data_IF_774646486262
#
_entry.id   IF_774646486262
#
_cell.length_a   1.000
_cell.length_b   1.000
_cell.length_c   1.000
_cell.angle_alpha   90.00
_cell.angle_beta   90.00
_cell.angle_gamma   90.00
#
_symmetry.space_group_name_H-M   'P 1'
#
loop_
_entity.id
_entity.type
_entity.pdbx_description
1 polymer ?
#
# COMPACT_ATOMS: atom_id res chain seq x y z
N UNK A 1 -2.94 -8.58 -8.66
CA UNK A 1 -3.30 -7.54 -7.50
C UNK A 1 -2.76 -6.07 -8.11
N UNK A 2 -3.43 -5.30 -7.65
CA UNK A 2 -2.88 -3.43 -7.74
C UNK A 2 -1.96 -3.35 -6.87
N UNK A 3 -1.23 -2.45 -6.93
CA UNK A 3 -0.34 -1.80 -6.16
C UNK A 3 -0.66 -1.08 -5.23
N UNK A 4 -1.92 -0.15 -5.29
CA UNK A 4 -2.82 0.65 -4.53
C UNK A 4 -3.56 -0.19 -3.72
N UNK A 5 -4.34 -0.91 -4.03
CA UNK A 5 -5.44 -1.95 -3.30
C UNK A 5 -4.36 -2.70 -2.26
N UNK A 6 -3.24 -3.24 -2.61
CA UNK A 6 -2.49 -3.92 -1.53
C UNK A 6 -1.69 -2.70 -0.68
N UNK A 7 -1.20 -1.73 -0.99
CA UNK A 7 -0.82 -0.67 0.09
C UNK A 7 -1.67 -0.34 0.83
N UNK A 8 -3.29 -0.03 0.63
CA UNK A 8 -4.56 -0.04 1.62
C UNK A 8 -4.40 -0.82 2.36
N UNK A 9 -4.30 -2.41 2.13
CA UNK A 9 -4.33 -3.20 2.80
C UNK A 9 -3.82 -3.39 3.75
N UNK A 10 -2.09 -2.93 3.40
CA UNK A 10 -1.09 -2.92 4.36
C UNK A 10 -0.88 -2.42 5.10
N UNK A 11 -1.23 -0.58 4.87
CA UNK A 11 -1.50 0.10 6.38
C UNK A 11 -2.64 0.07 6.72
N UNK A 12 -3.80 -0.80 6.49
CA UNK A 12 -5.01 -1.02 7.47
C UNK A 12 -4.76 -1.84 8.87
N UNK A 13 -3.96 -3.14 8.20
CA UNK A 13 -3.21 -4.16 8.91
C UNK A 13 -1.78 -3.49 9.82
N UNK A 14 -1.20 -2.54 9.56
CA UNK A 14 0.04 -1.81 10.33
C UNK A 14 -0.91 -0.96 11.18
N UNK A 15 -1.81 -0.45 10.59
CA UNK A 15 -2.69 0.82 11.80
C UNK A 15 -3.62 -0.17 12.79
N UNK A 16 -4.08 -1.13 12.47
CA UNK A 16 -4.47 -2.30 13.43
C UNK A 16 -3.06 -2.84 14.33
N UNK A 17 -1.95 -2.81 13.98
CA UNK A 17 -1.02 -3.58 15.16
C UNK A 17 -0.50 -4.43 14.14
N UNK A 18 -0.68 -4.90 13.71
CA UNK A 18 -0.52 -6.27 13.00
C UNK A 18 1.07 -6.41 11.78
N UNK A 19 1.70 -5.43 12.31
CA UNK A 19 2.54 -5.12 11.05
C UNK A 19 3.55 -6.77 11.34
N UNK A 20 3.87 -7.40 12.05
CA UNK A 20 4.24 -8.55 12.17
C UNK A 20 3.64 -9.85 11.75
N UNK A 21 2.05 -9.55 11.26
CA UNK A 21 1.29 -10.32 10.46
C UNK A 21 1.97 -10.87 8.84
N UNK A 22 1.71 -12.58 9.07
CA UNK A 22 2.66 -12.35 7.68
C UNK A 22 2.50 -11.98 6.28
N UNK A 23 0.79 -11.84 6.52
CA UNK A 23 0.39 -11.02 5.09
C UNK A 23 0.98 -9.86 4.97
N UNK A 24 1.37 -9.05 6.04
CA UNK A 24 1.96 -7.89 5.83
C UNK A 24 3.04 -8.03 5.28
N UNK A 25 4.18 -8.94 5.29
CA UNK A 25 5.42 -9.15 4.83
C UNK A 25 5.45 -9.99 3.33
N UNK A 26 4.44 -10.92 3.03
CA UNK A 26 4.29 -11.01 1.47
C UNK A 26 3.44 -9.93 0.91
N UNK A 27 2.73 -8.83 1.23
CA UNK A 27 2.07 -7.77 0.51
C UNK A 27 3.18 -6.57 -0.06
N UNK A 28 4.15 -6.62 1.49
CA UNK A 28 5.70 -5.95 1.04
C UNK A 28 6.78 -6.35 -0.17
N UNK A 29 6.51 -7.85 0.30
CA UNK A 29 7.22 -8.85 -0.58
C UNK A 29 6.71 -8.04 -2.66
N UNK A 30 5.54 -8.43 -2.70
CA UNK A 30 4.78 -8.52 -4.29
C UNK A 30 4.99 -6.82 -4.29
N UNK A 31 4.84 -5.79 -3.39
CA UNK A 31 5.23 -4.18 -3.84
C UNK A 31 6.49 -4.28 -4.71
N UNK A 32 7.60 -4.45 -3.39
CA UNK A 32 8.59 -5.04 -4.08
C UNK A 32 9.03 -5.50 -5.34
N UNK A 33 8.67 -6.25 -5.55
CA UNK A 33 8.95 -7.68 -6.25
C UNK A 33 7.97 -6.96 -7.71
N UNK A 34 7.02 -5.85 -7.79
CA UNK A 34 6.55 -5.05 -9.32
C UNK A 34 6.65 -4.00 -9.37
N UNK A 35 7.82 -2.93 -8.57
CA UNK A 35 8.19 -1.88 -8.61
C UNK A 35 9.30 -2.21 -9.79
N UNK A 36 8.66 -0.96 -11.59
CA UNK A 36 9.31 -0.92 -12.37
C UNK A 36 10.89 -0.87 -11.96
N UNK A 37 11.61 -0.54 -13.37
CA UNK A 37 12.68 0.37 -13.30
C UNK A 37 12.89 1.61 -12.76
N UNK A 38 11.86 2.68 -13.23
CA UNK A 38 11.76 4.00 -12.99
C UNK A 38 11.40 4.25 -11.38
N UNK A 39 11.17 2.69 -10.36
CA UNK A 39 10.97 3.25 -9.42
C UNK A 39 9.44 3.69 -8.89
N UNK A 40 8.62 3.00 -9.61
CA UNK A 40 7.60 3.74 -9.75
C UNK A 40 6.46 2.05 -10.23
N UNK A 41 4.97 2.14 -10.05
CA UNK A 41 4.21 1.08 -10.04
C UNK A 41 3.61 1.33 -11.53
N UNK A 42 3.14 -0.03 -12.17
CA UNK A 42 2.36 0.33 -13.24
C UNK A 42 1.10 -0.48 -13.13
N UNK A 43 -0.66 0.28 -12.80
CA UNK A 43 -1.72 -0.53 -12.99
C UNK A 43 -2.61 0.09 -13.53
N UNK A 44 -2.88 -0.91 -14.65
CA UNK A 44 -3.83 -0.95 -15.64
C UNK A 44 -5.50 -0.50 -15.08
N UNK A 45 -5.34 -1.74 -14.17
CA UNK A 45 -7.06 -1.42 -13.68
C UNK A 45 -6.99 0.16 -13.02
N UNK A 46 -8.41 -0.04 -12.98
CA UNK A 46 -9.24 1.36 -12.18
C UNK A 46 -9.72 0.64 -10.78
N UNK A 47 -9.02 1.64 -9.79
CA UNK A 47 -9.13 1.71 -8.78
C UNK A 47 -10.00 2.36 -7.45
N UNK A 48 -10.63 3.67 -8.22
CA UNK A 48 -11.36 4.55 -7.60
C UNK A 48 -12.81 4.40 -8.10
N UNK A 49 -14.14 4.80 -7.59
CA UNK A 49 -15.07 4.69 -8.14
C UNK A 49 -15.45 6.62 -8.29
N UNK A 50 -16.10 6.39 -9.36
CA UNK A 50 -16.62 7.71 -9.63
C UNK A 50 -18.33 8.23 -9.37
N UNK A 51 -19.27 7.01 -9.90
CA UNK A 51 -20.24 6.64 -9.67
C UNK A 51 -20.47 5.27 -9.67
N UNK A 52 -21.35 4.85 -8.31
CA UNK A 52 -20.77 3.09 -7.86
C UNK A 52 -21.66 2.29 -9.25
N UNK A 53 -21.11 1.54 -9.68
CA UNK A 53 -21.39 0.50 -10.62
C UNK A 53 -21.50 0.96 -12.01
N UNK A 54 -21.04 1.99 -12.54
CA UNK A 54 -21.71 2.60 -13.17
C UNK A 54 -20.38 3.62 -14.21
N UNK A 55 -19.20 4.04 -13.05
CA UNK A 55 -18.26 4.67 -13.79
C UNK A 55 -17.51 4.57 -12.60
N UNK A 56 -15.90 4.57 -13.44
CA UNK A 56 -14.36 4.26 -12.77
C UNK A 56 -13.76 5.57 -13.10
N UNK A 57 -12.66 5.68 -12.21
CA UNK A 57 -12.25 6.77 -12.19
C UNK A 57 -10.55 5.87 -12.17
N UNK A 58 -9.26 6.55 -12.73
CA UNK A 58 -8.03 6.01 -12.70
C UNK A 58 -7.30 7.16 -12.20
N UNK A 59 -7.12 7.25 -11.08
CA UNK A 59 -5.87 8.34 -10.35
C UNK A 59 -4.58 7.92 -10.47
N UNK A 60 -3.81 8.22 -11.64
CA UNK A 60 -2.82 8.30 -11.56
C UNK A 60 -1.22 8.17 -10.73
N UNK A 61 -1.96 8.96 -9.61
CA UNK A 61 -1.03 8.86 -8.44
C UNK A 61 -0.90 8.11 -7.54
N UNK A 62 -2.42 7.30 -7.75
CA UNK A 62 -2.47 6.15 -6.84
C UNK A 62 -1.00 4.72 -6.55
N UNK A 63 -1.13 4.40 -7.74
CA UNK A 63 -0.04 3.53 -8.12
C UNK A 63 1.50 4.02 -7.83
N UNK A 64 1.45 4.93 -7.87
CA UNK A 64 2.53 5.81 -6.97
C UNK A 64 2.82 6.00 -5.33
N UNK A 65 2.01 6.91 -4.62
CA UNK A 65 1.89 7.64 -3.60
C UNK A 65 2.13 6.53 -3.26
N UNK A 66 0.62 5.37 -3.09
CA UNK A 66 0.58 4.93 -1.91
C UNK A 66 1.03 3.36 -1.94
N UNK A 67 2.05 2.65 -2.84
CA UNK A 67 2.92 1.96 -2.92
C UNK A 67 4.30 2.26 -1.67
N UNK A 68 4.31 3.78 -1.97
CA UNK A 68 5.81 4.36 -1.52
C UNK A 68 5.62 5.05 -0.33
N UNK A 69 4.04 4.77 0.64
CA UNK A 69 3.56 5.36 1.97
C UNK A 69 3.88 3.91 2.46
N UNK A 70 3.31 2.91 1.98
CA UNK A 70 3.18 1.39 2.79
C UNK A 70 4.78 1.16 3.08
N UNK A 71 5.48 1.13 2.23
CA UNK A 71 6.78 1.03 1.83
C UNK A 71 7.60 1.73 2.81
N UNK A 72 7.45 2.72 3.45
CA UNK A 72 8.10 3.61 3.72
C UNK A 72 7.61 3.46 5.30
N UNK A 73 6.12 3.10 5.57
CA UNK A 73 5.63 3.03 6.83
C UNK A 73 6.11 1.79 7.56
N UNK A 74 5.82 0.63 6.31
CA UNK A 74 6.59 -0.74 6.72
C UNK A 74 8.30 -0.40 7.63
N UNK A 75 9.07 0.15 6.70
CA UNK A 75 9.87 0.15 7.49
C UNK A 75 10.12 0.88 8.45
N UNK A 76 9.67 2.04 9.10
CA UNK A 76 9.75 3.05 10.05
C UNK A 76 9.37 2.14 11.51
N UNK A 77 7.82 1.10 11.07
CA UNK A 77 7.33 0.38 12.42
C UNK A 77 8.58 -0.61 12.35
N UNK A 78 9.05 -0.97 11.68
CA UNK A 78 10.02 -2.44 11.90
C UNK A 78 11.15 -1.79 12.14
N UNK A 79 11.89 -0.16 12.19
CA UNK A 79 12.84 0.25 12.70
C UNK A 79 12.72 0.99 14.52
N UNK A 80 11.49 0.95 14.71
CA UNK A 80 10.95 1.74 16.34
C UNK A 80 10.78 0.79 16.98
N UNK A 81 11.15 1.43 18.25
CA UNK A 81 10.94 0.72 19.71
C UNK A 81 9.36 -0.50 19.95
N UNK A 82 8.48 0.53 19.25
CA UNK A 82 7.37 -0.01 19.17
C UNK A 82 6.80 0.00 17.55
N UNK A 83 5.70 -1.11 17.52
CA UNK A 83 5.22 -1.60 16.23
C UNK A 83 3.67 -1.00 16.08
N UNK A 84 3.58 -0.28 17.24
CA UNK A 84 2.10 0.70 17.19
C UNK A 84 2.32 1.66 17.18
N UNK A 85 1.38 2.03 16.06
CA UNK A 85 1.09 3.38 15.44
C UNK A 85 0.31 4.30 16.64
N UNK A 86 0.90 5.72 16.97
CA UNK A 86 0.80 6.57 17.78
C UNK A 86 -0.44 7.34 17.53
N UNK A 87 -0.18 7.78 16.53
CA UNK A 87 -1.20 8.93 15.90
C UNK A 87 -0.97 8.75 14.13
N UNK A 88 -2.05 9.21 13.44
CA UNK A 88 -1.93 9.05 12.53
C UNK A 88 -2.90 7.97 11.80
N UNK A 89 -2.80 7.90 10.38
CA UNK A 89 -2.77 6.56 9.41
C UNK A 89 -1.02 6.76 8.77
#
# INVERSE_FOLDING_TARGET
>A
STASQTAWALMGLMAAGEVDHPAVARGVAYLQKNQTSAGLWDEARYTATGFPRVFYLRYHGYAKFFPLWALARYRNLQRANSKRVQYGL
#
